data_IF_757911558623
#
_entry.id   IF_757911558623
#
_cell.length_a   1.000
_cell.length_b   1.000
_cell.length_c   1.000
_cell.angle_alpha   90.00
_cell.angle_beta   90.00
_cell.angle_gamma   90.00
#
_symmetry.space_group_name_H-M   'P 1'
#
loop_
_entity.id
_entity.type
_entity.pdbx_description
1 polymer ?
#
# COMPACT_ATOMS: atom_id res chain seq x y z
N UNK A 1 -11.19 -17.90 -3.78
CA UNK A 1 -10.24 -16.52 -3.82
C UNK A 1 -9.41 -16.15 -3.74
N UNK A 2 -9.14 -14.95 -4.85
CA UNK A 2 -7.48 -15.18 -5.08
C UNK A 2 -7.78 -13.49 -4.72
N UNK A 3 -6.14 -13.41 -3.68
CA UNK A 3 -5.26 -12.37 -3.50
C UNK A 3 -4.35 -11.50 -4.23
N UNK A 4 -4.44 -10.43 -4.82
CA UNK A 4 -2.90 -9.86 -5.56
C UNK A 4 -2.68 -8.60 -4.87
N UNK A 5 -1.56 -8.05 -5.08
CA UNK A 5 -1.22 -6.63 -5.27
C UNK A 5 -1.02 -5.98 -5.68
N UNK A 6 -1.46 -4.66 -5.85
CA UNK A 6 -1.37 -3.46 -6.28
C UNK A 6 -0.37 -2.68 -5.86
N UNK A 7 1.00 -2.17 -6.29
CA UNK A 7 1.72 -1.11 -5.89
C UNK A 7 1.10 0.00 -6.49
N UNK A 8 0.93 0.95 -5.12
CA UNK A 8 0.51 2.49 -5.19
C UNK A 8 1.67 3.42 -5.64
N UNK A 9 1.31 3.97 -6.70
CA UNK A 9 2.16 5.03 -7.14
C UNK A 9 1.38 6.72 -6.77
N UNK A 10 0.74 6.89 -7.73
CA UNK A 10 -0.08 8.17 -7.56
C UNK A 10 -0.75 8.64 -6.84
N UNK A 11 -1.23 9.62 -6.96
CA UNK A 11 -2.03 10.24 -5.43
C UNK A 11 -3.58 9.81 -5.56
N UNK A 12 -3.83 9.44 -6.86
CA UNK A 12 -5.14 8.54 -7.43
C UNK A 12 -5.36 7.65 -7.14
N UNK A 13 -4.08 6.64 -7.22
CA UNK A 13 -4.56 5.53 -7.09
C UNK A 13 -4.08 5.49 -5.14
N UNK A 14 -3.29 6.19 -4.42
CA UNK A 14 -3.71 6.21 -2.96
C UNK A 14 -4.84 6.31 -2.19
N UNK A 15 -5.80 7.47 -3.22
CA UNK A 15 -7.27 7.70 -2.41
C UNK A 15 -8.41 6.88 -3.39
N UNK A 16 -7.99 5.86 -4.15
CA UNK A 16 -8.78 5.01 -4.68
C UNK A 16 -8.81 4.08 -3.16
N UNK A 17 -7.38 3.43 -2.95
CA UNK A 17 -7.37 2.78 -2.27
C UNK A 17 -7.70 2.96 -0.67
N UNK A 18 -7.63 4.26 -0.29
CA UNK A 18 -8.36 4.95 0.97
C UNK A 18 -9.58 4.85 1.00
N UNK A 19 -9.98 5.10 -0.50
CA UNK A 19 -11.97 4.89 -0.31
C UNK A 19 -12.41 3.62 -0.49
N UNK A 20 -11.29 2.74 -0.95
CA UNK A 20 -12.06 1.34 -0.94
C UNK A 20 -11.83 0.68 0.46
N UNK A 21 -11.20 1.46 1.33
CA UNK A 21 -10.80 0.92 2.97
C UNK A 21 -9.50 -0.23 2.91
N UNK A 22 -8.92 -0.65 1.13
CA UNK A 22 -7.85 -1.75 1.10
C UNK A 22 -6.65 -1.63 2.04
N UNK A 23 -5.87 -2.81 2.49
CA UNK A 23 -5.11 -3.35 3.11
C UNK A 23 -3.71 -2.79 2.29
N UNK A 24 -3.56 -2.02 2.98
CA UNK A 24 -1.95 -1.91 2.41
C UNK A 24 -0.55 -1.75 3.09
N UNK A 25 0.29 -2.57 2.66
CA UNK A 25 1.23 -3.25 2.98
C UNK A 25 2.69 -2.19 3.10
N UNK A 26 3.35 -1.67 3.58
CA UNK A 26 4.70 -1.09 3.20
C UNK A 26 5.80 -2.07 3.01
N UNK A 27 6.78 -1.50 1.32
CA UNK A 27 7.68 -2.42 1.58
C UNK A 27 9.18 -1.42 1.57
N UNK A 28 10.60 -2.25 1.59
CA UNK A 28 11.77 -1.05 1.18
C UNK A 28 11.39 -1.35 -0.30
N UNK A 29 11.33 -0.39 -0.65
CA UNK A 29 11.69 0.51 -2.35
C UNK A 29 13.53 -0.18 -2.22
N UNK A 30 14.43 0.37 -2.13
CA UNK A 30 15.81 -0.41 -2.65
C UNK A 30 16.43 -1.22 -2.26
N UNK A 31 15.42 -2.41 -2.11
CA UNK A 31 16.19 -4.00 -1.68
C UNK A 31 16.36 -4.12 -2.86
N UNK A 32 17.57 -5.04 -2.86
CA UNK A 32 18.05 -5.87 -4.32
C UNK A 32 17.52 -6.87 -4.77
N UNK A 33 16.82 -7.81 -3.80
CA UNK A 33 15.60 -8.68 -3.61
C UNK A 33 14.18 -8.61 -4.55
N UNK A 34 14.66 -8.69 -5.41
CA UNK A 34 12.99 -8.67 -6.26
C UNK A 34 11.69 -8.76 -5.74
N UNK A 35 11.53 -10.09 -4.76
CA UNK A 35 10.52 -9.80 -3.73
C UNK A 35 10.43 -8.99 -2.77
N UNK A 36 11.02 -8.39 -2.79
CA UNK A 36 11.29 -7.17 -1.53
C UNK A 36 11.46 -7.31 -0.43
N UNK A 37 11.63 -6.80 0.48
CA UNK A 37 11.18 -6.63 2.21
C UNK A 37 10.01 -5.77 2.78
N UNK A 38 9.75 -6.75 3.38
CA UNK A 38 8.24 -6.44 4.12
C UNK A 38 8.80 -5.12 5.18
N UNK A 39 8.32 -4.07 5.20
CA UNK A 39 8.81 -3.32 6.40
C UNK A 39 7.61 -3.12 7.49
N UNK A 40 6.49 -3.13 6.78
CA UNK A 40 5.05 -3.41 7.76
C UNK A 40 4.19 -3.74 6.93
N UNK A 41 3.35 -4.53 8.05
CA UNK A 41 1.89 -4.77 7.22
C UNK A 41 0.99 -3.71 7.28
N UNK A 42 1.18 -2.43 7.48
CA UNK A 42 0.80 -1.38 7.47
C UNK A 42 -0.93 -1.21 8.17
N UNK A 43 -1.86 -1.21 7.25
CA UNK A 43 -3.29 -1.18 7.49
C UNK A 43 -4.34 -0.54 6.40
N UNK A 44 -5.17 0.12 6.61
CA UNK A 44 -5.94 1.21 5.91
C UNK A 44 -5.52 2.74 5.66
N UNK A 45 -5.38 3.11 4.52
CA UNK A 45 -4.69 4.26 4.65
C UNK A 45 -5.39 5.69 5.31
N UNK A 46 -5.26 6.04 6.40
CA UNK A 46 -5.66 7.67 7.25
C UNK A 46 -5.44 8.35 6.72
N UNK A 47 -4.50 8.89 5.82
CA UNK A 47 -4.48 10.16 5.19
C UNK A 47 -3.03 10.05 4.17
N UNK A 48 -2.80 10.90 3.32
CA UNK A 48 -1.94 10.75 2.23
C UNK A 48 -1.28 12.33 1.83
N UNK A 49 -0.03 12.96 1.73
CA UNK A 49 0.44 14.05 1.08
C UNK A 49 1.14 13.52 0.11
N UNK A 50 1.58 14.89 -0.92
CA UNK A 50 2.75 14.15 -1.65
C UNK A 50 4.33 13.70 -1.07
N UNK A 51 4.32 13.77 -0.12
CA UNK A 51 5.37 13.05 0.53
C UNK A 51 5.66 12.19 1.73
N UNK A 52 3.92 11.98 1.93
CA UNK A 52 4.09 10.65 2.74
C UNK A 52 2.14 10.09 3.40
N UNK A 53 2.56 9.11 3.69
CA UNK A 53 1.16 8.20 3.89
C UNK A 53 1.08 7.74 5.03
N UNK A 54 -0.21 8.05 5.70
CA UNK A 54 -0.47 7.78 7.14
C UNK A 54 -1.05 6.30 6.92
N UNK A 55 -0.74 5.58 7.69
CA UNK A 55 -0.87 3.87 8.00
C UNK A 55 -0.95 3.58 9.19
N UNK A 56 -2.37 2.98 9.40
CA UNK A 56 -2.31 2.52 11.36
C UNK A 56 -1.19 3.29 12.33
N UNK A 57 -1.96 4.83 12.13
CA UNK A 57 -1.34 5.87 13.19
C UNK A 57 0.39 6.09 13.08
N UNK A 58 0.74 5.52 12.26
CA UNK A 58 2.41 5.99 11.31
C UNK A 58 2.05 6.61 10.32
N UNK A 59 3.40 7.77 9.80
CA UNK A 59 3.46 8.09 8.58
C UNK A 59 4.82 7.30 7.99
N UNK A 60 4.51 7.48 6.61
CA UNK A 60 5.87 6.26 5.86
C UNK A 60 6.25 7.22 4.84
N UNK A 61 7.38 7.90 4.40
CA UNK A 61 7.98 8.93 3.30
C UNK A 61 7.71 7.85 2.29
N UNK A 62 6.89 8.37 1.32
CA UNK A 62 7.03 7.78 -0.10
C UNK A 62 8.08 7.69 -1.20
N UNK A 63 8.59 8.37 -1.26
CA UNK A 63 10.22 8.10 -1.55
C UNK A 63 11.47 6.91 -1.05
N UNK A 64 11.04 6.58 -0.02
CA UNK A 64 11.63 5.38 0.96
C UNK A 64 11.16 3.96 0.66
N UNK A 65 9.39 4.16 0.75
CA UNK A 65 8.50 2.63 0.92
C UNK A 65 8.02 2.65 -0.95
N UNK A 66 8.08 1.46 -0.80
CA UNK A 66 7.00 1.22 -2.26
C UNK A 66 5.70 0.50 -0.88
N UNK A 67 4.03 1.15 -1.71
CA UNK A 67 2.72 0.77 -1.24
C UNK A 67 2.38 -0.10 -2.08
N UNK A 68 1.87 -1.61 -1.27
CA UNK A 68 1.23 -2.23 -1.90
C UNK A 68 -0.23 -2.65 -1.12
N UNK A 69 -1.39 -2.14 -1.99
CA UNK A 69 -3.03 -2.36 -2.09
C UNK A 69 -2.83 -4.09 -1.85
N UNK A 70 -3.91 -4.74 -0.78
CA UNK A 70 -4.77 -5.74 -1.11
C UNK A 70 -5.72 -5.85 -1.94
N UNK A 71 -5.50 -7.01 -2.95
CA UNK A 71 -6.93 -6.23 -3.79
C UNK A 71 -7.24 -7.76 -3.74
N UNK A 72 -8.65 -7.86 -3.65
CA UNK A 72 -9.18 -9.22 -3.47
C UNK A 72 -10.18 -9.18 -4.64
N UNK A 73 -10.04 -10.58 -5.11
CA UNK A 73 -11.29 -10.56 -6.31
C UNK A 73 -12.61 -10.91 -5.41
N UNK A 74 -13.56 -10.96 -5.98
CA UNK A 74 -15.09 -11.38 -5.44
C UNK A 74 -14.92 -12.53 -6.28
N UNK A 75 -15.71 -13.28 -4.97
CA UNK A 75 -16.03 -14.95 -5.97
C UNK A 75 -16.85 -14.92 -6.72
N UNK A 76 -16.83 -15.49 -8.09
CA UNK A 76 -17.91 -15.45 -8.54
C UNK A 76 -19.07 -16.44 -8.62
N UNK A 77 -20.52 -16.40 -8.66
CA UNK A 77 -21.17 -17.51 -8.46
C UNK A 77 -21.21 -18.28 -9.43
#
# INVERSE_FOLDING_TARGET
MSVTYKVLETDSEFLTAALAQSKVSVWYREDPDPSGHLMDYGGIIEGYTPNSIKLAGAHFVRERFEFRAEIRTPRQP
#
